data_IF_825480838211
#
_entry.id   IF_825480838211
#
_cell.length_a   1.000
_cell.length_b   1.000
_cell.length_c   1.000
_cell.angle_alpha   90.00
_cell.angle_beta   90.00
_cell.angle_gamma   90.00
#
_symmetry.space_group_name_H-M   'P 1'
#
loop_
_entity.id
_entity.type
_entity.pdbx_description
1 polymer ?
#
# COMPACT_ATOMS: atom_id res chain seq x y z
N UNK A 1 -8.63 0.65 -1.93
CA UNK A 1 -8.12 2.06 -0.85
C UNK A 1 -8.71 3.13 -1.49
N UNK A 2 -9.67 2.76 -2.23
CA UNK A 2 -10.54 3.88 -3.32
C UNK A 2 -10.74 5.27 -1.98
N UNK A 3 -11.67 4.93 -1.23
CA UNK A 3 -11.96 6.42 -0.58
C UNK A 3 -10.98 7.41 0.38
N UNK A 4 -9.64 6.45 0.74
CA UNK A 4 -8.14 7.06 0.75
C UNK A 4 -8.07 7.92 -0.70
N UNK A 5 -7.75 7.41 -1.83
CA UNK A 5 -7.46 8.01 -2.97
C UNK A 5 -8.03 9.54 -3.15
N UNK A 6 -9.29 9.26 -3.04
CA UNK A 6 -10.24 10.55 -3.34
C UNK A 6 -10.44 12.00 -2.36
N UNK A 7 -9.97 11.67 -0.88
CA UNK A 7 -9.91 12.21 0.03
C UNK A 7 -8.79 13.17 0.26
N UNK A 8 -9.07 14.14 0.75
CA UNK A 8 -7.58 14.76 1.14
C UNK A 8 -6.94 14.42 2.55
N UNK A 9 -5.61 14.13 3.07
CA UNK A 9 -4.59 14.26 4.13
C UNK A 9 -5.82 14.96 5.11
N UNK A 10 -6.34 15.97 5.31
CA UNK A 10 -7.33 16.48 6.50
C UNK A 10 -8.39 15.82 6.45
N UNK A 11 -9.45 15.35 5.27
CA UNK A 11 -10.60 14.71 5.37
C UNK A 11 -10.10 12.97 5.57
N UNK A 12 -8.94 12.55 5.58
CA UNK A 12 -8.55 11.45 6.35
C UNK A 12 -8.33 11.55 8.08
N UNK A 13 -7.23 12.48 8.60
CA UNK A 13 -7.44 12.66 9.53
C UNK A 13 -8.55 13.00 10.58
N UNK A 14 -9.66 13.68 9.78
CA UNK A 14 -10.93 13.87 10.34
C UNK A 14 -11.76 12.69 10.70
N UNK A 15 -11.54 11.69 9.99
CA UNK A 15 -11.95 10.39 10.22
C UNK A 15 -11.29 9.25 10.96
N UNK A 16 -10.27 9.57 11.44
CA UNK A 16 -9.52 8.87 12.51
C UNK A 16 -9.84 9.59 14.02
N UNK A 17 -9.85 8.26 15.07
CA UNK A 17 -9.48 8.97 16.24
C UNK A 17 -8.51 9.68 16.85
N UNK A 18 -8.87 10.84 17.65
CA UNK A 18 -7.96 11.69 18.17
C UNK A 18 -6.61 11.24 18.40
N UNK A 19 -6.20 10.30 19.26
CA UNK A 19 -5.20 9.14 19.55
C UNK A 19 -3.91 9.12 18.22
N UNK A 20 -4.86 8.60 17.45
CA UNK A 20 -4.11 8.04 15.86
C UNK A 20 -3.27 9.52 15.10
N UNK A 21 -3.97 10.60 15.44
CA UNK A 21 -3.61 12.20 15.23
C UNK A 21 -3.31 12.89 15.68
N UNK A 22 -3.02 12.71 17.21
CA UNK A 22 -2.02 13.95 17.73
C UNK A 22 -1.46 12.59 19.24
N UNK A 23 -0.44 13.03 19.61
CA UNK A 23 0.31 12.59 20.70
C UNK A 23 0.39 14.39 21.76
N UNK A 24 1.56 13.88 22.61
CA UNK A 24 2.26 14.77 23.21
C UNK A 24 3.26 15.89 22.83
N UNK A 25 4.14 15.15 21.31
CA UNK A 25 5.04 15.52 20.29
C UNK A 25 4.42 15.41 18.79
N UNK A 26 3.26 14.82 18.41
CA UNK A 26 2.93 15.56 17.40
C UNK A 26 1.22 15.86 17.42
N UNK A 27 1.11 16.61 16.63
CA UNK A 27 -0.42 18.06 16.42
C UNK A 27 -0.52 17.37 15.07
N UNK A 28 -2.18 17.29 15.28
CA UNK A 28 -2.60 16.83 14.05
C UNK A 28 -2.53 17.40 12.87
N UNK A 29 -1.75 18.66 12.78
CA UNK A 29 -1.42 19.45 11.57
C UNK A 29 -0.18 18.96 11.11
N UNK A 30 1.04 18.32 11.83
CA UNK A 30 2.09 17.67 11.85
C UNK A 30 1.53 16.07 11.21
N UNK A 31 0.72 15.32 11.52
CA UNK A 31 -0.08 14.49 10.70
C UNK A 31 -0.57 14.55 9.42
N UNK A 32 -1.20 15.81 9.43
CA UNK A 32 -1.98 16.23 7.97
C UNK A 32 -0.78 16.92 6.88
N UNK A 33 0.44 17.05 7.67
CA UNK A 33 1.51 17.59 6.81
C UNK A 33 1.74 16.45 6.28
N UNK A 34 2.34 15.52 7.22
CA UNK A 34 3.26 13.96 6.98
C UNK A 34 2.16 13.39 5.78
N UNK A 35 0.54 13.02 5.97
CA UNK A 35 0.27 12.05 5.03
C UNK A 35 0.03 13.12 4.53
N UNK A 36 -0.27 14.44 3.53
CA UNK A 36 -0.40 14.80 2.45
C UNK A 36 1.40 14.51 1.22
N UNK A 37 2.18 14.52 1.88
CA UNK A 37 3.64 14.24 1.62
C UNK A 37 3.11 12.35 0.84
N UNK A 38 3.18 11.69 2.01
CA UNK A 38 3.56 10.75 2.32
C UNK A 38 1.97 9.78 1.66
N UNK A 39 1.12 10.56 0.84
CA UNK A 39 -0.57 9.53 1.03
C UNK A 39 -0.08 8.97 -0.80
N UNK A 40 0.77 9.27 -0.92
CA UNK A 40 1.26 8.40 -2.63
C UNK A 40 1.84 7.24 -2.72
N UNK A 41 1.90 6.82 -1.29
CA UNK A 41 2.28 5.31 -0.94
C UNK A 41 1.00 4.38 -0.92
N UNK A 42 -0.22 4.57 -1.27
CA UNK A 42 -1.20 3.95 -0.65
C UNK A 42 -1.52 4.17 -2.55
N UNK A 43 -1.57 2.87 -3.20
CA UNK A 43 -1.82 2.53 -3.94
C UNK A 43 -3.51 2.60 -4.13
N UNK A 44 -4.58 3.02 -5.34
CA UNK A 44 -5.91 3.06 -5.24
C UNK A 44 -6.57 1.76 -4.89
N UNK A 45 -5.94 0.79 -5.54
CA UNK A 45 -6.64 -0.30 -5.83
C UNK A 45 -6.39 -1.49 -4.74
N UNK A 46 -5.24 -1.22 -4.22
CA UNK A 46 -4.56 -2.22 -3.77
C UNK A 46 -3.85 -3.42 -3.95
N UNK A 47 -3.57 -3.26 -5.19
CA UNK A 47 -2.96 -4.36 -6.30
C UNK A 47 -1.56 -4.62 -5.56
N UNK A 48 -1.00 -5.55 -5.77
CA UNK A 48 0.20 -5.81 -5.67
C UNK A 48 1.09 -5.59 -6.85
N UNK A 49 1.73 -4.36 -7.51
CA UNK A 49 2.21 -4.11 -8.87
C UNK A 49 3.29 -4.98 -9.20
N UNK A 50 3.17 -5.07 -10.75
CA UNK A 50 4.04 -5.33 -11.21
C UNK A 50 5.23 -5.31 -11.58
N UNK A 51 6.76 -5.95 -11.14
CA UNK A 51 7.61 -5.76 -10.91
C UNK A 51 8.52 -5.54 -9.38
N UNK A 52 6.68 -5.16 -8.11
CA UNK A 52 7.20 -4.61 -6.68
C UNK A 52 8.05 -6.20 -6.30
N UNK A 53 7.33 -7.84 -6.09
CA UNK A 53 7.92 -8.49 -5.81
C UNK A 53 9.23 -9.01 -6.06
N UNK A 54 9.61 -8.93 -7.07
CA UNK A 54 10.99 -9.04 -7.82
C UNK A 54 11.98 -7.81 -7.14
N UNK A 55 11.44 -6.56 -7.36
CA UNK A 55 12.39 -5.56 -6.35
C UNK A 55 12.81 -5.86 -4.95
N UNK A 56 11.46 -6.24 -4.56
CA UNK A 56 11.74 -6.80 -2.99
C UNK A 56 12.64 -7.64 -2.53
N UNK A 57 12.89 -9.32 -3.68
CA UNK A 57 13.11 -10.12 -3.39
C UNK A 57 14.84 -9.55 -3.85
N UNK A 58 15.41 -9.24 -4.43
CA UNK A 58 16.24 -8.29 -4.80
C UNK A 58 16.97 -7.54 -3.88
N UNK A 59 16.19 -6.76 -3.52
CA UNK A 59 16.83 -5.72 -2.28
C UNK A 59 17.41 -6.75 -1.02
N UNK A 60 16.18 -7.90 -0.49
CA UNK A 60 16.43 -8.95 0.24
C UNK A 60 17.58 -9.49 0.32
N UNK A 61 18.10 -9.58 -1.08
CA UNK A 61 19.29 -10.60 -1.81
C UNK A 61 20.70 -9.67 -1.27
N UNK A 62 20.57 -8.43 -1.81
CA UNK A 62 21.61 -7.17 -1.56
C UNK A 62 21.79 -7.25 -0.23
N UNK A 63 20.81 -7.21 0.50
CA UNK A 63 20.91 -6.83 2.41
C UNK A 63 21.86 -8.07 2.82
N UNK A 64 21.78 -9.65 2.09
CA UNK A 64 22.08 -10.82 3.00
C UNK A 64 21.00 -11.24 3.41
N UNK A 65 19.70 -11.13 3.37
CA UNK A 65 18.87 -11.74 4.37
C UNK A 65 18.46 -13.50 3.84
N UNK A 66 18.78 -13.15 2.52
CA UNK A 66 18.29 -14.07 1.70
C UNK A 66 18.95 -15.69 1.60
N UNK A 67 18.86 -16.42 2.47
CA UNK A 67 19.30 -18.30 2.68
C UNK A 67 18.87 -19.23 1.47
N UNK A 68 18.77 -19.15 0.22
CA UNK A 68 18.52 -20.25 -0.63
C UNK A 68 17.82 -19.62 -1.33
N UNK A 69 16.90 -20.35 -2.40
CA UNK A 69 15.72 -19.42 -3.17
C UNK A 69 14.53 -19.89 -2.50
N UNK A 70 13.78 -18.26 -3.07
CA UNK A 70 13.09 -17.79 -2.74
C UNK A 70 11.63 -18.17 -3.88
N UNK A 71 10.76 -18.97 -3.82
CA UNK A 71 9.03 -18.85 -4.77
C UNK A 71 8.29 -18.04 -4.56
N UNK A 72 8.25 -16.39 -5.14
CA UNK A 72 7.50 -15.53 -4.83
C UNK A 72 5.92 -15.86 -5.40
N UNK A 73 5.62 -17.19 -5.62
CA UNK A 73 4.50 -16.98 -6.22
C UNK A 73 3.63 -17.71 -4.52
N UNK A 74 4.60 -17.85 -3.78
CA UNK A 74 3.88 -18.14 -2.35
C UNK A 74 3.95 -17.08 -1.19
N UNK A 75 4.36 -16.05 -1.68
CA UNK A 75 4.78 -14.64 -1.15
C UNK A 75 3.90 -14.00 -0.92
N UNK A 76 2.58 -13.87 -2.01
CA UNK A 76 1.60 -12.92 -2.71
C UNK A 76 0.69 -13.39 -3.36
N UNK A 77 -0.61 -12.96 -3.07
CA UNK A 77 -1.90 -13.18 -4.53
C UNK A 77 -2.61 -11.88 -4.37
N UNK A 78 -3.14 -11.39 -5.51
CA UNK A 78 -3.34 -10.64 -6.14
C UNK A 78 -5.02 -10.78 -5.98
N UNK A 79 -5.39 -12.08 -5.95
CA UNK A 79 -6.39 -13.00 -6.66
C UNK A 79 -7.59 -11.82 -5.42
N UNK A 80 -7.54 -11.84 -4.17
CA UNK A 80 -8.21 -11.20 -3.65
C UNK A 80 -8.69 -9.75 -3.74
N UNK A 81 -7.87 -8.91 -3.93
CA UNK A 81 -7.69 -7.62 -4.45
C UNK A 81 -8.57 -7.71 -5.58
N UNK A 82 -7.80 -8.50 -6.58
CA UNK A 82 -8.73 -7.99 -8.23
C UNK A 82 -10.12 -8.27 -7.51
N UNK A 83 -10.54 -9.61 -7.05
CA UNK A 83 -11.43 -10.11 -6.90
C UNK A 83 -12.78 -8.59 -5.95
N UNK A 84 -12.00 -8.06 -5.05
CA UNK A 84 -12.76 -7.01 -4.30
C UNK A 84 -13.02 -6.00 -5.35
N UNK A 85 -12.30 -5.11 -6.24
CA UNK A 85 -12.71 -4.19 -7.07
C UNK A 85 -13.44 -4.63 -8.14
N UNK A 86 -13.87 -6.01 -8.67
CA UNK A 86 -14.61 -6.36 -9.15
C UNK A 86 -15.99 -6.44 -8.69
N UNK A 87 -16.17 -7.26 -7.46
CA UNK A 87 -17.60 -7.33 -7.23
C UNK A 87 -18.20 -5.56 -6.58
N UNK A 88 -17.33 -4.68 -6.47
CA UNK A 88 -18.00 -3.32 -5.62
C UNK A 88 -17.35 -2.40 -6.98
N UNK A 89 -17.53 -2.67 -7.93
CA UNK A 89 -17.25 -2.61 -9.41
C UNK A 89 -15.88 -1.04 -9.76
N UNK A 90 -15.32 -1.33 -9.61
CA UNK A 90 -13.98 -0.64 -9.19
C UNK A 90 -12.86 -1.15 -10.71
N UNK A 91 -12.80 0.40 -11.47
CA UNK A 91 -11.81 -0.03 -12.06
C UNK A 91 -11.15 -0.20 -12.13
N UNK A 92 -9.63 -0.99 -11.81
CA UNK A 92 -8.26 -0.83 -11.38
C UNK A 92 -7.18 -0.43 -12.24
N UNK A 93 -6.58 0.62 -11.90
CA UNK A 93 -5.39 1.34 -12.38
C UNK A 93 -3.98 0.55 -12.33
N UNK A 94 -3.08 -0.31 -11.32
CA UNK A 94 -2.13 -0.62 -11.29
C UNK A 94 -2.24 -2.25 -12.15
N UNK A 95 -1.11 -1.96 -12.85
CA UNK A 95 -0.45 -3.43 -13.52
C UNK A 95 -0.44 -4.24 -12.68
N UNK A 96 -0.70 -5.44 -12.53
CA UNK A 96 -0.72 -6.19 -11.11
C UNK A 96 0.63 -7.61 -11.63
N UNK A 97 0.98 -7.40 -10.84
CA UNK A 97 1.91 -8.54 -10.41
C UNK A 97 1.64 -10.22 -11.26
N UNK A 98 2.84 -10.46 -12.07
CA UNK A 98 2.42 -12.49 -12.46
C UNK A 98 2.83 -13.40 -11.42
N UNK A 99 1.75 -14.79 -11.66
CA UNK A 99 2.16 -15.70 -10.65
C UNK A 99 3.64 -15.73 -9.91
N UNK A 100 4.81 -15.02 -10.38
CA UNK A 100 5.99 -15.34 -10.23
C UNK A 100 6.22 -13.52 -9.82
N UNK A 101 5.98 -13.00 -9.47
CA UNK A 101 6.23 -11.17 -9.34
C UNK A 101 6.69 -10.74 -10.60
#
# INVERSE_FOLDING_TARGET
MHWINTHSASDIANKLPTSFVSNQLVTKADYIQALTEDKGQFLPDGIMPAGGPKTSLATEKLVGNVKGSVDLSKTFTNDFALQANKTEGFKTTTTPAGPTG
#
